data_IF_709648641240
#
_entry.id   IF_709648641240
#
_cell.length_a   1.000
_cell.length_b   1.000
_cell.length_c   1.000
_cell.angle_alpha   90.00
_cell.angle_beta   90.00
_cell.angle_gamma   90.00
#
_symmetry.space_group_name_H-M   'P 1'
#
loop_
_entity.id
_entity.type
_entity.pdbx_description
1 polymer ?
#
# COMPACT_ATOMS: atom_id res chain seq x y z
N UNK A 1 2.27 5.95 -2.86
CA UNK A 1 0.90 6.40 -1.89
C UNK A 1 1.60 7.50 -0.65
N UNK A 2 1.16 8.51 -0.14
CA UNK A 2 1.48 9.35 0.58
C UNK A 2 0.20 8.92 1.65
N UNK A 3 0.69 8.83 3.24
CA UNK A 3 -0.34 8.96 4.32
C UNK A 3 0.15 9.71 5.20
N UNK A 4 -0.93 10.66 5.36
CA UNK A 4 -0.71 11.71 6.62
C UNK A 4 -0.93 11.34 7.80
N UNK A 5 0.09 11.27 8.67
CA UNK A 5 -0.53 10.77 10.15
C UNK A 5 -1.08 11.83 11.22
N UNK A 6 -1.51 11.32 12.09
CA UNK A 6 -2.40 12.55 13.14
C UNK A 6 -1.66 13.61 13.46
N UNK A 7 -0.11 13.52 13.12
CA UNK A 7 0.81 14.60 13.67
C UNK A 7 0.85 15.37 12.34
N UNK A 8 0.58 15.22 11.38
CA UNK A 8 0.41 15.65 9.73
C UNK A 8 2.11 15.05 9.75
N UNK A 9 2.62 14.01 9.60
CA UNK A 9 3.86 13.42 9.22
C UNK A 9 3.59 12.66 8.17
N UNK A 10 4.08 13.25 6.58
CA UNK A 10 3.93 13.28 5.43
C UNK A 10 4.63 11.17 5.56
N UNK A 11 3.97 10.19 5.46
CA UNK A 11 5.08 8.46 4.96
C UNK A 11 4.80 8.52 3.39
N UNK A 12 6.17 8.17 3.22
CA UNK A 12 6.08 7.94 1.80
C UNK A 12 6.00 6.41 1.23
N UNK A 13 5.35 5.73 1.13
CA UNK A 13 5.50 4.72 0.42
C UNK A 13 6.01 4.43 -1.19
N UNK A 14 7.17 4.23 -1.67
CA UNK A 14 7.89 4.24 -2.84
C UNK A 14 8.35 2.55 -2.62
N UNK A 15 7.11 2.08 -3.57
CA UNK A 15 7.83 0.59 -4.10
C UNK A 15 8.24 1.07 -5.62
N UNK A 16 9.48 0.82 -6.07
CA UNK A 16 9.42 0.36 -7.28
C UNK A 16 8.55 -0.96 -7.73
N UNK A 17 8.01 -0.36 -9.08
CA UNK A 17 7.45 -1.57 -9.53
C UNK A 17 7.99 -2.51 -10.29
N UNK A 18 9.44 -2.07 -10.55
CA UNK A 18 10.39 -2.76 -11.15
C UNK A 18 11.36 -3.06 -9.98
N UNK A 19 11.75 -4.91 -10.28
CA UNK A 19 12.90 -5.31 -9.53
C UNK A 19 14.11 -5.95 -10.52
N UNK A 20 15.05 -5.67 -9.54
CA UNK A 20 15.77 -6.40 -10.45
C UNK A 20 15.87 -8.27 -10.14
N UNK A 21 16.06 -8.79 -11.32
CA UNK A 21 16.15 -10.26 -12.09
C UNK A 21 17.37 -11.07 -10.82
N UNK A 22 17.18 -11.93 -9.86
CA UNK A 22 18.21 -12.81 -9.40
C UNK A 22 19.14 -12.81 -10.42
N UNK A 23 18.86 -13.39 -12.06
CA UNK A 23 19.58 -13.53 -12.98
C UNK A 23 19.21 -13.02 -14.44
N UNK A 24 19.67 -11.84 -15.11
CA UNK A 24 19.65 -11.10 -15.82
C UNK A 24 19.30 -11.95 -17.11
N UNK A 25 18.50 -11.80 -17.68
CA UNK A 25 18.13 -12.73 -18.97
C UNK A 25 19.05 -11.95 -20.39
N UNK A 26 19.52 -12.97 -21.29
CA UNK A 26 20.28 -12.42 -22.33
C UNK A 26 19.56 -12.23 -22.91
N UNK A 27 19.62 -10.42 -23.17
CA UNK A 27 19.14 -9.69 -24.89
C UNK A 27 19.16 -10.40 -25.86
N UNK A 28 18.37 -10.91 -26.80
CA UNK A 28 18.10 -11.24 -28.57
C UNK A 28 19.71 -10.65 -28.94
N UNK A 29 20.40 -11.27 -29.84
CA UNK A 29 21.66 -9.89 -30.29
C UNK A 29 20.93 -9.19 -31.08
N UNK A 30 20.77 -7.82 -31.16
CA UNK A 30 19.69 -6.44 -31.78
C UNK A 30 20.39 -6.53 -32.92
N UNK A 31 20.96 -7.59 -33.75
CA UNK A 31 21.43 -7.45 -35.07
C UNK A 31 21.30 -8.67 -36.05
N UNK A 32 20.38 -8.22 -36.59
CA UNK A 32 19.84 -9.03 -37.92
C UNK A 32 20.73 -9.04 -38.83
N UNK A 33 22.04 -9.70 -39.25
CA UNK A 33 22.49 -9.56 -40.14
C UNK A 33 22.37 -10.37 -41.22
N UNK A 34 21.69 -9.69 -42.77
CA UNK A 34 21.07 -10.68 -43.93
C UNK A 34 21.64 -12.00 -44.00
N UNK A 35 23.34 -12.10 -43.95
CA UNK A 35 24.30 -13.55 -43.55
C UNK A 35 23.70 -14.04 -42.73
N UNK A 36 23.27 -13.69 -41.80
CA UNK A 36 22.61 -14.94 -40.83
C UNK A 36 21.57 -15.95 -41.00
N UNK A 37 20.78 -15.21 -42.02
CA UNK A 37 19.48 -15.61 -42.93
C UNK A 37 19.78 -16.74 -43.47
N UNK A 38 20.86 -15.95 -44.19
CA UNK A 38 20.80 -17.02 -45.45
C UNK A 38 22.42 -18.48 -44.77
N UNK A 39 22.59 -18.40 -43.81
CA UNK A 39 23.35 -19.61 -43.14
C UNK A 39 22.38 -20.27 -42.40
N UNK A 40 21.60 -21.32 -42.65
CA UNK A 40 20.58 -21.75 -41.87
C UNK A 40 21.82 -23.65 -42.16
N UNK A 41 23.19 -23.64 -41.47
CA UNK A 41 23.68 -24.96 -40.97
C UNK A 41 23.01 -25.27 -39.58
N UNK A 42 22.32 -26.13 -39.32
CA UNK A 42 22.17 -26.54 -37.90
C UNK A 42 23.39 -26.88 -36.77
N UNK A 43 23.09 -25.90 -35.59
CA UNK A 43 23.77 -26.82 -34.81
C UNK A 43 23.06 -25.66 -33.32
N UNK A 44 21.88 -27.31 -33.25
CA UNK A 44 20.96 -27.41 -32.46
C UNK A 44 21.92 -27.21 -30.71
N UNK A 45 22.47 -26.73 -30.22
CA UNK A 45 22.64 -26.24 -28.85
C UNK A 45 21.45 -25.59 -28.27
N UNK A 46 20.52 -26.68 -26.98
CA UNK A 46 19.36 -25.91 -26.41
C UNK A 46 19.39 -24.70 -25.91
N UNK A 47 19.55 -23.57 -26.77
CA UNK A 47 19.21 -22.74 -25.69
C UNK A 47 17.85 -22.42 -25.33
N UNK A 48 17.59 -22.73 -23.93
CA UNK A 48 16.93 -22.11 -23.57
C UNK A 48 16.85 -21.17 -23.65
N UNK A 49 15.52 -20.78 -24.03
CA UNK A 49 15.07 -19.22 -24.68
C UNK A 49 14.99 -18.86 -23.35
N UNK A 50 15.76 -17.76 -22.34
CA UNK A 50 15.64 -17.08 -21.20
C UNK A 50 14.38 -15.71 -21.78
N UNK A 51 13.01 -16.73 -22.14
CA UNK A 51 12.00 -15.91 -21.99
C UNK A 51 11.32 -15.11 -21.31
N UNK A 52 11.60 -13.50 -21.05
CA UNK A 52 10.73 -12.51 -20.50
C UNK A 52 9.16 -13.26 -20.02
N UNK A 53 9.30 -12.99 -18.77
CA UNK A 53 8.02 -13.15 -17.90
C UNK A 53 7.03 -12.37 -18.96
N UNK A 54 5.74 -13.67 -19.00
CA UNK A 54 4.74 -12.79 -19.37
C UNK A 54 3.77 -11.62 -18.55
N UNK A 55 3.98 -11.24 -17.62
CA UNK A 55 3.64 -10.28 -16.93
C UNK A 55 4.43 -8.46 -17.70
N UNK A 56 5.83 -8.96 -17.43
CA UNK A 56 6.98 -7.77 -17.90
C UNK A 56 6.31 -7.42 -18.98
N UNK A 57 6.29 -8.96 -20.06
CA UNK A 57 6.57 -8.46 -21.68
C UNK A 57 4.88 -8.09 -22.19
N UNK A 58 4.23 -8.07 -21.36
CA UNK A 58 2.86 -7.57 -21.70
C UNK A 58 2.29 -6.22 -20.38
N UNK A 59 3.32 -5.64 -20.09
CA UNK A 59 3.24 -4.59 -19.13
C UNK A 59 2.51 -3.63 -19.78
N UNK A 60 1.19 -3.16 -19.28
CA UNK A 60 0.33 -1.31 -19.71
C UNK A 60 1.54 -0.60 -19.81
N UNK A 61 2.34 -0.20 -20.60
CA UNK A 61 3.00 1.14 -20.65
C UNK A 61 2.29 2.08 -21.86
N UNK A 62 2.49 3.08 -22.06
CA UNK A 62 2.34 4.08 -23.03
C UNK A 62 3.43 3.93 -23.71
N UNK A 63 2.63 4.21 -25.39
CA UNK A 63 3.71 3.75 -26.27
C UNK A 63 5.08 4.69 -26.58
N UNK A 64 5.09 5.55 -25.60
CA UNK A 64 5.80 6.76 -25.51
C UNK A 64 7.36 5.97 -24.47
N UNK A 65 7.01 5.00 -23.81
CA UNK A 65 7.65 4.36 -22.88
C UNK A 65 8.10 2.78 -22.96
N UNK A 66 7.61 2.48 -23.93
CA UNK A 66 7.44 1.00 -24.29
C UNK A 66 9.25 0.72 -24.72
N UNK A 67 9.82 1.99 -25.45
CA UNK A 67 11.32 1.36 -25.98
C UNK A 67 12.21 1.62 -24.50
N UNK A 68 11.43 2.43 -23.27
CA UNK A 68 12.44 2.30 -22.21
C UNK A 68 11.98 0.44 -21.62
N UNK A 69 10.59 0.25 -21.37
CA UNK A 69 10.17 -1.05 -21.24
C UNK A 69 11.26 -2.32 -21.83
N UNK A 70 11.42 -2.16 -23.08
CA UNK A 70 11.98 -3.33 -24.14
C UNK A 70 13.68 -2.96 -23.74
N UNK A 71 13.96 -2.46 -22.77
CA UNK A 71 15.44 -1.86 -22.63
C UNK A 71 15.78 -2.99 -21.32
N UNK A 72 14.54 -2.27 -20.39
CA UNK A 72 15.14 -2.70 -18.98
C UNK A 72 14.56 -4.11 -18.92
N UNK A 73 13.42 -5.12 -19.63
CA UNK A 73 13.02 -6.37 -19.43
C UNK A 73 13.75 -7.35 -19.52
N UNK A 74 14.56 -7.08 -19.58
CA UNK A 74 16.04 -8.30 -19.59
C UNK A 74 16.58 -8.38 -18.40
N UNK A 75 16.68 -6.77 -17.78
CA UNK A 75 17.35 -6.87 -15.98
C UNK A 75 16.77 -6.90 -14.99
N UNK A 76 15.34 -6.41 -15.37
CA UNK A 76 14.31 -6.20 -14.96
C UNK A 76 12.90 -7.62 -14.66
N UNK A 77 12.47 -7.53 -13.59
CA UNK A 77 10.98 -7.93 -13.97
C UNK A 77 10.22 -6.60 -12.72
N UNK A 78 8.53 -6.90 -13.80
CA UNK A 78 7.23 -6.03 -13.28
C UNK A 78 7.45 -6.92 -11.81
N UNK A 79 7.03 -5.92 -10.90
CA UNK A 79 6.41 -6.70 -9.38
C UNK A 79 5.28 -6.04 -9.34
N UNK A 80 4.06 -6.12 -9.51
CA UNK A 80 2.75 -5.76 -9.44
C UNK A 80 2.14 -5.46 -7.74
N UNK A 81 1.79 -4.36 -7.47
CA UNK A 81 1.30 -4.41 -5.98
C UNK A 81 -0.08 -5.09 -5.99
N UNK A 82 -0.01 -5.75 -4.89
CA UNK A 82 -0.58 -6.78 -4.97
C UNK A 82 -2.27 -6.59 -4.50
N UNK A 83 -3.02 -6.13 -4.84
CA UNK A 83 -4.13 -5.63 -4.82
C UNK A 83 -5.44 -6.82 -5.03
N UNK A 84 -6.30 -7.40 -3.57
CA UNK A 84 -7.46 -8.18 -3.74
C UNK A 84 -8.68 -7.43 -3.42
N UNK A 85 -9.80 -7.75 -3.89
CA UNK A 85 -11.13 -7.81 -3.80
C UNK A 85 -11.93 -8.74 -3.69
N UNK A 86 -12.77 -9.05 -2.35
CA UNK A 86 -13.60 -10.43 -2.06
C UNK A 86 -12.77 -11.50 -2.24
N UNK A 87 -11.33 -11.42 -2.13
CA UNK A 87 -10.53 -12.87 -2.27
C UNK A 87 -9.69 -12.59 -3.91
N UNK A 88 -10.28 -11.73 -4.68
CA UNK A 88 -9.87 -12.22 -6.10
C UNK A 88 -8.66 -10.76 -6.44
N UNK A 89 -7.57 -10.89 -7.02
CA UNK A 89 -6.51 -10.23 -7.78
C UNK A 89 -7.12 -9.62 -8.75
N UNK A 90 -6.85 -8.07 -8.18
CA UNK A 90 -7.05 -7.08 -9.29
C UNK A 90 -5.84 -7.23 -10.23
N UNK A 91 -6.11 -7.05 -11.64
CA UNK A 91 -5.17 -7.02 -12.64
C UNK A 91 -4.74 -5.24 -12.10
N UNK A 92 -3.41 -5.01 -12.83
CA UNK A 92 -2.62 -3.78 -12.43
C UNK A 92 -3.71 -2.45 -12.94
N UNK A 93 -4.06 -2.65 -14.62
CA UNK A 93 -5.14 -1.68 -15.26
C UNK A 93 -5.95 -1.27 -14.39
N UNK A 94 -6.39 -1.85 -13.39
CA UNK A 94 -8.00 -1.47 -12.92
C UNK A 94 -7.48 -1.47 -11.25
N UNK A 95 -6.44 -1.51 -10.71
CA UNK A 95 -5.77 -1.06 -9.39
C UNK A 95 -6.00 0.45 -8.82
N UNK A 96 -6.24 1.12 -9.97
CA UNK A 96 -6.39 2.41 -9.53
C UNK A 96 -8.06 2.96 -9.51
N UNK A 97 -8.31 2.28 -10.10
CA UNK A 97 -10.07 2.30 -10.42
C UNK A 97 -10.57 1.77 -9.15
N UNK A 98 -10.41 0.92 -8.80
CA UNK A 98 -10.82 -0.36 -7.32
C UNK A 98 -10.37 0.45 -6.32
N UNK A 99 -9.28 0.75 -6.44
CA UNK A 99 -8.30 1.98 -4.78
C UNK A 99 -9.37 3.13 -4.46
N UNK A 100 -10.06 3.66 -5.41
CA UNK A 100 -10.85 4.93 -6.01
C UNK A 100 -11.66 4.86 -4.35
N UNK A 101 -11.89 5.61 -3.82
CA UNK A 101 -12.97 5.70 -2.65
C UNK A 101 -13.45 4.50 -1.86
N UNK A 102 -12.42 3.34 -1.64
CA UNK A 102 -12.24 2.05 -1.28
C UNK A 102 -12.00 2.42 0.21
N UNK A 103 -12.81 1.68 1.38
CA UNK A 103 -11.78 1.15 2.53
C UNK A 103 -11.11 0.12 2.25
N UNK A 104 -9.96 0.10 2.85
CA UNK A 104 -8.44 -0.57 2.67
C UNK A 104 -8.23 -1.39 3.81
N UNK A 105 -7.63 -2.55 3.57
CA UNK A 105 -6.73 -3.12 4.52
C UNK A 105 -5.38 -2.97 4.01
N UNK A 106 -4.56 -2.68 4.61
CA UNK A 106 -3.03 -2.18 4.12
C UNK A 106 -2.36 -3.26 4.74
N UNK A 107 -1.56 -4.30 4.18
CA UNK A 107 -0.41 -5.17 4.87
C UNK A 107 1.12 -4.75 4.22
N UNK A 108 1.97 -4.26 5.47
CA UNK A 108 2.96 -3.32 5.28
C UNK A 108 3.98 -3.92 6.26
N UNK A 109 5.42 -4.20 5.53
CA UNK A 109 6.32 -4.52 6.61
C UNK A 109 7.37 -2.66 7.14
N UNK A 110 7.65 -2.82 7.91
CA UNK A 110 8.87 -1.56 8.42
C UNK A 110 10.00 -2.39 8.50
N UNK A 111 11.50 -1.42 8.06
CA UNK A 111 12.30 -1.68 7.82
C UNK A 111 13.03 -0.80 8.85
N UNK A 112 13.39 -1.08 9.94
CA UNK A 112 14.62 -0.29 10.79
C UNK A 112 15.90 -0.29 10.43
N UNK A 113 16.70 0.86 10.44
CA UNK A 113 18.19 0.97 10.21
C UNK A 113 18.95 1.77 10.95
N UNK A 114 19.75 1.67 11.89
CA UNK A 114 19.89 2.76 12.54
C UNK A 114 21.63 3.08 11.80
N UNK A 115 21.80 4.05 11.69
CA UNK A 115 23.07 5.29 11.15
C UNK A 115 24.16 5.59 12.09
N UNK A 116 24.76 5.23 12.62
CA UNK A 116 25.56 5.05 13.57
C UNK A 116 27.04 5.90 13.23
N UNK A 117 27.20 5.91 11.96
CA UNK A 117 28.59 6.15 11.14
C UNK A 117 28.69 7.82 11.44
N UNK A 118 27.03 8.61 11.43
CA UNK A 118 27.06 9.90 11.74
C UNK A 118 26.66 10.51 12.72
N UNK A 119 27.37 11.88 13.39
CA UNK A 119 27.24 11.78 14.58
C UNK A 119 26.69 13.63 14.03
N UNK A 120 24.87 13.76 14.85
CA UNK A 120 24.62 12.93 15.42
C UNK A 120 23.75 11.91 14.85
N UNK A 121 23.73 10.60 15.54
CA UNK A 121 23.63 9.55 15.17
C UNK A 121 22.01 9.31 14.52
N UNK A 122 21.56 8.92 13.51
CA UNK A 122 20.19 8.96 13.07
C UNK A 122 19.62 7.60 12.39
N UNK A 123 18.18 7.42 12.80
CA UNK A 123 17.33 6.40 12.72
C UNK A 123 16.75 6.30 11.46
N UNK A 124 16.80 5.79 10.46
CA UNK A 124 15.86 5.55 9.32
C UNK A 124 15.09 4.53 9.41
N UNK A 125 13.51 4.99 8.81
CA UNK A 125 12.92 3.68 8.62
C UNK A 125 12.00 3.74 6.86
N UNK A 126 12.13 2.70 7.07
CA UNK A 126 11.54 2.32 4.98
C UNK A 126 10.01 1.37 5.83
N UNK A 127 9.29 1.51 4.95
CA UNK A 127 7.89 1.23 4.70
C UNK A 127 7.62 0.23 3.46
N UNK A 128 7.59 -0.86 3.06
CA UNK A 128 7.03 -1.42 1.85
C UNK A 128 5.70 -1.88 1.94
N UNK A 129 5.03 -1.71 1.22
CA UNK A 129 3.43 -2.28 0.81
C UNK A 129 3.34 -3.74 0.26
N UNK A 130 3.10 -4.48 0.90
CA UNK A 130 3.06 -5.85 0.25
C UNK A 130 1.86 -6.36 -0.28
N UNK A 131 0.82 -6.53 0.22
CA UNK A 131 -0.51 -6.63 0.21
C UNK A 131 -1.43 -5.06 0.71
N UNK A 132 -2.93 -5.56 -0.61
CA UNK A 132 -3.53 -4.16 -0.36
C UNK A 132 -5.04 -5.03 -0.72
N UNK A 133 -6.02 -5.17 0.49
CA UNK A 133 -7.22 -5.72 0.92
C UNK A 133 -8.17 -4.76 0.39
N UNK A 134 -9.30 -4.64 -0.34
CA UNK A 134 -10.27 -4.20 -0.55
C UNK A 134 -11.45 -4.70 0.50
N UNK A 135 -11.74 -3.74 1.59
CA UNK A 135 -12.60 -3.62 2.65
C UNK A 135 -14.20 -3.71 2.02
N UNK A 136 -14.15 -2.56 1.92
CA UNK A 136 -15.48 -1.83 1.31
C UNK A 136 -15.04 -0.94 0.20
N UNK A 137 -16.08 -1.18 -1.15
CA UNK A 137 -15.49 -0.10 -2.33
C UNK A 137 -17.12 0.82 -1.85
N UNK A 138 -16.65 2.34 -1.72
CA UNK A 138 -17.77 3.01 -1.51
C UNK A 138 -18.47 3.37 -2.94
N UNK A 139 -19.63 3.10 -3.27
CA UNK A 139 -20.15 4.19 -4.25
C UNK A 139 -19.37 5.65 -3.82
N UNK A 140 -18.93 6.26 -4.68
CA UNK A 140 -18.56 7.56 -5.21
C UNK A 140 -19.24 8.28 -4.07
N UNK A 141 -18.71 9.14 -3.61
CA UNK A 141 -19.29 10.02 -2.48
C UNK A 141 -20.00 11.19 -3.38
N UNK A 142 -21.05 10.83 -3.14
CA UNK A 142 -22.22 11.99 -4.44
C UNK A 142 -21.48 13.03 -3.77
N UNK A 143 -21.00 14.06 -4.97
CA UNK A 143 -19.54 14.94 -4.74
C UNK A 143 -20.41 16.33 -3.43
N UNK A 144 -19.78 16.22 -1.87
CA UNK A 144 -20.70 16.94 -1.26
C UNK A 144 -21.38 17.81 -1.33
N UNK A 145 -22.87 17.90 -1.01
CA UNK A 145 -24.23 19.32 -1.15
C UNK A 145 -23.09 20.71 -0.97
N UNK A 146 -21.81 20.79 -0.29
CA UNK A 146 -21.13 21.54 0.06
C UNK A 146 -20.24 22.28 -1.17
N UNK A 147 -20.08 21.39 -2.35
CA UNK A 147 -18.83 21.22 -3.52
C UNK A 147 -19.52 22.49 -4.08
N UNK A 148 -21.00 22.61 -4.69
CA UNK A 148 -21.80 23.20 -6.13
C UNK A 148 -22.75 24.60 -5.22
N UNK A 149 -22.53 24.23 -3.83
CA UNK A 149 -23.48 25.31 -3.08
C UNK A 149 -22.89 27.08 -3.12
N UNK A 150 -23.72 27.17 -3.89
CA UNK A 150 -23.21 28.93 -3.60
C UNK A 150 -23.36 29.66 -2.29
N UNK A 151 -22.23 29.99 -1.90
CA UNK A 151 -21.81 30.47 -0.58
C UNK A 151 -22.66 31.77 -0.57
N UNK A 152 -23.33 32.42 -1.38
CA UNK A 152 -24.37 33.33 -1.32
C UNK A 152 -25.54 32.83 -0.87
N UNK A 153 -26.05 31.88 -0.85
CA UNK A 153 -27.19 30.87 -1.05
C UNK A 153 -27.55 30.98 0.93
N UNK A 154 -26.60 31.03 1.59
CA UNK A 154 -27.02 30.91 2.93
C UNK A 154 -26.29 29.42 3.47
N UNK A 155 -26.25 29.71 4.67
CA UNK A 155 -25.86 27.96 5.91
C UNK A 155 -26.79 26.94 5.11
N UNK A 156 -25.59 26.14 4.52
CA UNK A 156 -26.06 24.66 4.23
C UNK A 156 -26.09 23.78 5.12
N UNK A 157 -27.71 23.40 5.28
CA UNK A 157 -27.96 22.56 6.04
C UNK A 157 -27.33 21.49 6.39
N UNK A 158 -26.69 20.90 7.23
CA UNK A 158 -25.83 19.46 6.75
C UNK A 158 -27.17 18.25 6.80
N UNK A 159 -27.65 18.19 5.63
CA UNK A 159 -28.38 16.78 5.78
C UNK A 159 -27.81 15.73 6.42
N UNK A 160 -28.62 15.39 7.99
CA UNK A 160 -28.45 14.33 8.55
C UNK A 160 -28.80 12.82 7.66
N UNK A 161 -27.22 12.29 7.75
CA UNK A 161 -27.14 11.05 7.33
C UNK A 161 -28.22 10.34 7.79
N UNK A 162 -29.24 10.07 6.97
CA UNK A 162 -29.85 8.61 7.72
C UNK A 162 -29.50 7.46 7.41
N UNK A 163 -28.59 6.82 8.26
CA UNK A 163 -28.35 5.52 8.26
C UNK A 163 -29.37 4.59 8.24
N UNK A 164 -30.01 4.29 6.73
CA UNK A 164 -31.52 3.74 6.70
C UNK A 164 -30.33 2.23 7.03
N UNK A 165 -29.91 1.34 8.49
CA UNK A 165 -29.72 0.26 8.37
C UNK A 165 -30.99 -0.47 7.78
N UNK A 166 -30.30 -1.35 6.32
CA UNK A 166 -30.68 -1.92 5.47
C UNK A 166 -30.72 -3.67 6.54
N UNK A 167 -31.58 -3.79 8.02
CA UNK A 167 -31.96 -4.85 8.03
C UNK A 167 -32.50 -5.42 7.02
N UNK A 168 -32.37 -6.58 6.50
CA UNK A 168 -32.64 -7.67 5.79
C UNK A 168 -33.96 -8.34 7.11
N UNK A 169 -35.03 -7.79 6.69
CA UNK A 169 -36.37 -8.89 7.37
C UNK A 169 -35.94 -9.94 6.42
N UNK A 170 -35.80 -11.10 6.31
CA UNK A 170 -35.83 -12.29 6.33
C UNK A 170 -37.61 -12.55 7.21
N UNK A 171 -38.56 -12.75 6.53
CA UNK A 171 -39.61 -13.13 6.66
C UNK A 171 -39.82 -14.66 6.74
N UNK A 172 -39.63 -15.09 8.14
CA UNK A 172 -40.83 -15.93 8.49
C UNK A 172 -40.71 -16.88 9.47
N UNK A 173 -42.04 -16.98 10.00
CA UNK A 173 -41.79 -18.62 10.41
C UNK A 173 -41.93 -17.65 12.65
N UNK A 174 -42.88 -17.00 13.40
CA UNK A 174 -44.02 -17.51 14.33
C UNK A 174 -42.92 -17.17 15.67
N UNK A 175 -43.74 -16.66 16.44
CA UNK A 175 -44.63 -16.95 17.81
C UNK A 175 -43.48 -17.65 19.01
N UNK A 176 -43.22 -16.23 19.67
CA UNK A 176 -43.53 -16.92 21.39
C UNK A 176 -43.50 -15.74 22.24
N UNK A 177 -44.20 -15.12 23.19
CA UNK A 177 -44.59 -13.88 24.12
C UNK A 177 -42.61 -13.88 25.18
N UNK A 178 -42.42 -12.43 24.60
CA UNK A 178 -42.38 -12.24 26.46
C UNK A 178 -42.14 -10.80 26.38
N UNK A 179 -43.52 -10.41 27.04
CA UNK A 179 -43.86 -9.48 27.74
C UNK A 179 -42.35 -8.71 28.77
N UNK A 180 -41.91 -7.66 29.28
CA UNK A 180 -41.03 -7.20 30.52
C UNK A 180 -40.20 -6.52 30.09
N UNK A 181 -39.70 -5.39 30.50
CA UNK A 181 -40.25 -3.83 31.05
C UNK A 181 -39.58 -2.57 30.59
N UNK A 182 -40.20 -1.74 30.57
CA UNK A 182 -39.09 -0.25 30.55
C UNK A 182 -39.10 -0.05 31.96
N UNK A 183 -37.48 0.11 31.99
CA UNK A 183 -36.78 0.84 33.15
C UNK A 183 -36.32 1.94 32.82
N UNK A 184 -37.17 3.36 32.89
CA UNK A 184 -36.52 4.68 32.75
C UNK A 184 -35.47 4.59 34.54
N UNK A 185 -34.15 5.47 34.03
CA UNK A 185 -33.16 5.47 35.29
C UNK A 185 -32.01 6.51 34.48
N UNK A 186 -32.21 7.63 34.36
CA UNK A 186 -31.77 8.23 35.66
C UNK A 186 -29.88 8.27 35.08
N UNK A 187 -29.80 9.52 34.97
CA UNK A 187 -28.22 10.04 35.20
C UNK A 187 -27.57 10.14 36.70
N UNK A 188 -26.31 9.91 36.57
CA UNK A 188 -25.73 10.29 37.83
C UNK A 188 -23.69 10.99 37.13
N UNK A 189 -23.81 11.69 37.13
CA UNK A 189 -22.67 12.84 37.43
C UNK A 189 -21.74 12.24 38.37
N UNK A 190 -20.44 12.78 38.38
CA UNK A 190 -19.34 12.94 39.15
C UNK A 190 -18.37 11.65 39.13
N UNK A 191 -17.07 12.23 39.12
CA UNK A 191 -16.15 12.82 39.35
C UNK A 191 -14.69 12.30 39.56
N UNK A 192 -14.01 13.42 39.00
CA UNK A 192 -12.40 13.56 39.62
C UNK A 192 -11.03 12.38 39.49
N UNK A 193 -9.97 12.67 38.97
CA UNK A 193 -8.94 12.74 39.41
C UNK A 193 -8.39 11.78 40.69
N UNK A 194 -6.78 11.28 40.26
CA UNK A 194 -5.89 12.37 40.27
C UNK A 194 -4.00 11.67 39.73
N UNK A 195 -3.75 11.88 39.31
CA UNK A 195 -2.20 11.96 39.03
C UNK A 195 -1.36 11.09 39.57
N UNK A 196 -0.68 10.05 39.28
CA UNK A 196 0.61 9.18 39.70
C UNK A 196 1.88 9.72 38.71
N UNK A 197 3.11 10.13 39.81
CA UNK A 197 4.09 10.22 39.32
C UNK A 197 5.38 9.19 39.77
N UNK A 198 6.05 8.44 38.82
CA UNK A 198 7.03 8.30 39.34
C UNK A 198 8.40 8.43 38.18
N UNK A 199 9.67 9.08 38.04
CA UNK A 199 10.45 8.92 38.57
C UNK A 199 11.09 7.62 39.01
N UNK A 200 12.60 7.90 38.22
CA UNK A 200 13.84 7.22 38.78
C UNK A 200 13.85 6.09 37.00
N UNK A 201 15.24 6.04 36.54
CA UNK A 201 16.45 6.31 37.43
C UNK A 201 17.62 5.73 36.49
N UNK A 202 18.59 6.57 36.51
CA UNK A 202 19.74 5.38 36.11
C UNK A 202 19.86 5.23 34.84
N UNK A 203 21.09 5.20 34.26
CA UNK A 203 22.73 4.67 34.64
C UNK A 203 23.60 5.71 33.71
N UNK A 204 24.33 6.35 34.00
CA UNK A 204 26.01 6.87 33.07
C UNK A 204 26.45 5.42 33.86
N UNK A 205 27.05 4.49 32.67
CA UNK A 205 28.19 4.28 32.64
C UNK A 205 29.20 4.42 31.88
N UNK A 206 30.05 5.30 32.59
CA UNK A 206 31.68 5.61 31.99
C UNK A 206 32.40 3.98 32.28
N UNK A 207 32.79 3.73 30.90
CA UNK A 207 33.75 3.08 30.71
C UNK A 207 34.84 3.10 29.39
N UNK A 208 36.17 3.75 30.58
CA UNK A 208 37.36 3.73 29.46
C UNK A 208 38.27 2.67 28.61
N UNK A 209 38.51 2.96 27.18
CA UNK A 209 40.03 2.50 27.56
C UNK A 209 40.18 2.44 25.76
N UNK A 210 41.60 3.87 25.07
CA UNK A 210 42.55 3.80 24.88
C UNK A 210 42.59 2.19 24.38
N UNK A 211 43.80 2.64 23.21
CA UNK A 211 44.64 1.83 22.44
C UNK A 211 45.45 2.96 21.60
N UNK A 212 46.38 2.51 21.66
CA UNK A 212 47.92 3.36 20.86
C UNK A 212 47.72 2.55 19.53
N UNK A 213 47.64 2.55 18.55
CA UNK A 213 48.59 1.96 17.47
C UNK A 213 49.29 2.80 16.11
N UNK A 214 50.17 2.66 16.76
CA UNK A 214 51.44 3.40 15.79
C UNK A 214 51.26 3.28 14.16
N UNK A 215 51.73 4.45 13.38
CA UNK A 215 52.53 4.55 12.06
C UNK A 215 53.30 6.17 11.84
#
# INVERSE_FOLDING_TARGET
MLLVDASGKMMRFAKSIFEERDKPLKKPPNVHYYEDIMNVSETSEKVTEDVVDEETNNWPVEAKSKEALDEIKYTHCVLPLRVYKDEEYVKPRNVNAALRNSMVEVLFSVHHTYLGIQTPAHDTFRANIEQIKILKQDQAFDETSYSHANVRSGPIAAKTFSMKHHIEEDDESESRHQKICLVKGKEKESQTRPEDKKESGNEKRSTTLAEDTTI
#
